data_IF_683594535517
#
_entry.id   IF_683594535517
#
_cell.length_a   1.000
_cell.length_b   1.000
_cell.length_c   1.000
_cell.angle_alpha   90.00
_cell.angle_beta   90.00
_cell.angle_gamma   90.00
#
_symmetry.space_group_name_H-M   'P 1'
#
loop_
_entity.id
_entity.type
_entity.pdbx_description
1 polymer ?
#
# COMPACT_ATOMS: atom_id res chain seq x y z
N UNK A 1 -19.92 -10.05 38.79
CA UNK A 1 -19.38 -8.32 39.31
C UNK A 1 -18.27 -7.95 38.22
N UNK A 2 -18.92 -6.90 37.48
CA UNK A 2 -18.75 -5.85 37.29
C UNK A 2 -17.01 -5.20 37.11
N UNK A 3 -16.45 -4.70 36.36
CA UNK A 3 -17.06 -3.81 35.34
C UNK A 3 -16.58 -3.46 33.99
N UNK A 4 -17.19 -3.08 32.73
CA UNK A 4 -16.39 -2.54 31.41
C UNK A 4 -16.13 -1.51 31.90
N UNK A 5 -15.00 -0.59 31.18
CA UNK A 5 -14.50 0.97 30.94
C UNK A 5 -14.93 1.52 29.39
N UNK A 6 -16.11 2.25 29.17
CA UNK A 6 -16.17 3.22 27.75
C UNK A 6 -15.50 4.37 28.45
N UNK A 7 -14.96 4.67 27.07
CA UNK A 7 -14.48 6.19 27.11
C UNK A 7 -15.08 6.91 25.63
N UNK A 8 -16.07 7.39 26.20
CA UNK A 8 -16.86 8.41 25.48
C UNK A 8 -16.75 9.34 25.91
N UNK A 9 -15.33 11.02 25.32
CA UNK A 9 -16.45 12.24 25.67
C UNK A 9 -16.11 12.49 24.33
N UNK A 10 -17.37 12.96 23.99
CA UNK A 10 -18.21 14.36 23.23
C UNK A 10 -17.57 15.67 23.89
N UNK A 11 -16.76 16.06 23.60
CA UNK A 11 -16.91 17.94 23.28
C UNK A 11 -17.11 18.85 21.87
N UNK A 12 -18.23 19.09 22.42
CA UNK A 12 -18.72 19.84 21.05
C UNK A 12 -18.72 21.24 21.38
N UNK A 13 -18.73 22.53 20.40
CA UNK A 13 -18.86 23.28 19.86
C UNK A 13 -17.58 24.27 19.56
N UNK A 14 -17.55 24.91 18.39
CA UNK A 14 -16.75 26.37 17.85
C UNK A 14 -17.41 26.46 16.96
N UNK A 15 -18.36 27.28 16.15
CA UNK A 15 -18.67 27.54 14.53
C UNK A 15 -18.71 29.33 14.93
N UNK A 16 -18.11 29.81 14.52
CA UNK A 16 -18.09 31.43 14.14
C UNK A 16 -17.22 31.77 13.09
N UNK A 17 -17.87 32.34 12.27
CA UNK A 17 -17.38 32.64 11.21
C UNK A 17 -16.72 34.13 10.15
N UNK A 18 -16.24 33.85 8.64
CA UNK A 18 -16.00 34.84 7.86
C UNK A 18 -15.43 36.23 8.44
N UNK A 19 -13.92 36.83 7.29
CA UNK A 19 -14.32 37.67 6.55
C UNK A 19 -12.58 37.73 6.41
N UNK A 20 -12.23 37.93 4.81
CA UNK A 20 -11.23 37.71 3.94
C UNK A 20 -10.87 39.15 3.94
N UNK A 21 -9.14 38.74 3.88
CA UNK A 21 -8.60 40.16 3.26
C UNK A 21 -7.41 38.96 1.85
N UNK A 22 -7.64 39.48 0.73
CA UNK A 22 -6.90 39.72 -0.14
C UNK A 22 -5.57 40.68 -0.06
N UNK A 23 -4.31 40.23 -0.42
CA UNK A 23 -3.44 40.99 -0.94
C UNK A 23 -2.76 40.27 -2.07
N UNK A 24 -1.52 40.85 -2.58
CA UNK A 24 -1.30 39.66 -3.87
C UNK A 24 0.08 39.64 -3.81
N UNK A 25 0.28 38.25 -4.60
CA UNK A 25 1.92 37.95 -5.47
C UNK A 25 3.28 38.17 -5.11
N UNK A 26 3.88 37.32 -4.72
CA UNK A 26 5.34 37.45 -4.73
C UNK A 26 5.84 36.22 -4.85
N UNK A 27 6.40 35.61 -6.07
CA UNK A 27 7.65 34.60 -6.20
C UNK A 27 7.40 32.99 -5.81
N UNK A 28 7.07 32.52 -6.44
CA UNK A 28 7.07 31.63 -7.20
C UNK A 28 8.47 30.47 -6.12
N UNK A 29 7.92 30.07 -5.20
CA UNK A 29 8.70 28.62 -4.35
C UNK A 29 8.41 27.55 -5.21
N UNK A 30 9.03 27.34 -6.29
CA UNK A 30 8.98 25.34 -6.74
C UNK A 30 8.30 24.84 -5.95
N UNK A 31 6.99 24.59 -5.48
CA UNK A 31 6.79 23.06 -4.75
C UNK A 31 7.00 22.19 -5.67
N UNK A 32 8.76 21.96 -5.02
CA UNK A 32 8.79 20.36 -5.89
C UNK A 32 7.35 19.66 -5.51
N UNK A 33 6.77 19.48 -7.06
CA UNK A 33 6.12 18.27 -6.85
C UNK A 33 7.01 17.12 -6.39
N UNK A 34 6.64 16.77 -5.00
CA UNK A 34 6.68 15.61 -4.18
C UNK A 34 6.31 14.12 -5.69
N UNK A 35 7.53 13.85 -6.02
CA UNK A 35 7.10 12.55 -7.21
C UNK A 35 5.61 11.62 -7.14
N UNK A 36 4.79 11.81 -7.54
CA UNK A 36 4.23 10.81 -7.63
C UNK A 36 4.08 9.72 -6.79
N UNK A 37 3.46 9.08 -5.31
CA UNK A 37 4.34 8.45 -4.63
C UNK A 37 4.58 6.91 -6.14
N UNK A 38 5.65 6.73 -6.20
CA UNK A 38 6.25 5.70 -6.69
C UNK A 38 6.44 4.15 -6.65
N UNK A 39 5.64 4.32 -4.88
CA UNK A 39 5.97 2.96 -4.39
C UNK A 39 4.53 2.60 -4.05
N UNK A 40 4.20 1.40 -5.22
CA UNK A 40 3.02 1.13 -5.31
C UNK A 40 3.30 -0.79 -4.23
N UNK A 41 4.21 -0.65 -3.81
CA UNK A 41 4.36 -1.55 -2.38
C UNK A 41 3.11 -1.46 -1.50
N UNK A 42 2.45 -2.22 -1.55
CA UNK A 42 2.24 -2.41 0.14
C UNK A 42 2.75 -3.09 1.29
N UNK A 43 3.30 -2.70 2.30
CA UNK A 43 4.29 -2.65 2.98
C UNK A 43 3.55 -2.32 3.96
N UNK A 44 3.54 -3.32 4.97
CA UNK A 44 2.63 -4.24 5.92
C UNK A 44 3.20 -2.99 7.40
N UNK A 45 4.55 -2.41 7.55
CA UNK A 45 4.28 -1.44 8.49
C UNK A 45 3.91 -0.19 8.36
N UNK A 46 3.52 0.06 7.13
CA UNK A 46 2.66 0.94 6.60
C UNK A 46 1.21 0.97 5.78
N UNK A 47 0.28 0.77 6.81
CA UNK A 47 -1.10 -0.72 6.51
C UNK A 47 -1.84 0.96 6.09
N UNK A 48 -1.79 1.81 5.86
CA UNK A 48 -2.87 3.23 5.19
C UNK A 48 -1.89 4.19 4.55
N UNK A 49 -1.36 3.49 3.03
CA UNK A 49 -0.75 4.43 1.97
C UNK A 49 -2.02 6.23 2.08
N UNK A 50 -0.96 7.06 2.16
CA UNK A 50 -1.26 8.70 1.79
C UNK A 50 -2.07 8.48 0.32
N UNK A 51 -2.00 7.94 -0.58
CA UNK A 51 -2.26 7.90 -2.02
C UNK A 51 -3.13 6.88 -2.46
N UNK A 52 -4.20 6.63 -3.00
CA UNK A 52 -5.26 5.47 -3.09
C UNK A 52 -3.97 5.03 -4.27
N UNK A 53 -4.57 3.34 -4.52
CA UNK A 53 -3.64 2.92 -5.68
C UNK A 53 -4.22 2.94 -7.45
N UNK A 54 -5.70 2.90 -7.20
CA UNK A 54 -5.66 3.85 -8.84
C UNK A 54 -6.32 5.19 -8.31
N UNK A 55 -5.70 6.31 -8.77
CA UNK A 55 -6.07 7.54 -9.44
C UNK A 55 -6.88 8.03 -10.33
N UNK A 56 -6.76 7.48 -11.73
CA UNK A 56 -7.55 7.54 -12.25
C UNK A 56 -8.80 6.70 -12.63
N UNK A 57 -10.07 6.97 -12.41
CA UNK A 57 -11.22 6.33 -11.88
C UNK A 57 -12.61 6.43 -13.35
N UNK A 58 -12.66 4.83 -13.52
CA UNK A 58 -13.93 4.82 -14.41
C UNK A 58 -15.22 5.56 -14.36
N UNK A 59 -16.36 5.97 -14.67
CA UNK A 59 -17.54 6.26 -14.34
C UNK A 59 -18.42 5.87 -13.53
N UNK A 60 -18.16 4.04 -13.34
CA UNK A 60 -18.68 3.38 -12.90
C UNK A 60 -18.13 3.04 -11.40
N UNK A 61 -16.27 3.58 -11.06
CA UNK A 61 -15.90 3.43 -10.08
C UNK A 61 -16.06 4.65 -9.64
N UNK A 62 -15.99 5.89 -10.43
CA UNK A 62 -16.96 6.74 -9.35
C UNK A 62 -17.89 7.15 -9.18
N UNK A 63 -19.11 6.16 -9.51
CA UNK A 63 -20.55 5.95 -8.99
C UNK A 63 -20.53 5.37 -7.52
N UNK A 64 -19.25 4.62 -7.74
CA UNK A 64 -19.15 3.56 -6.99
C UNK A 64 -18.41 4.11 -5.59
N UNK A 65 -17.48 5.54 -5.54
CA UNK A 65 -17.12 6.06 -4.72
C UNK A 65 -18.06 7.34 -4.36
N UNK A 66 -18.93 7.65 -5.08
CA UNK A 66 -20.25 8.73 -4.66
C UNK A 66 -21.17 7.65 -3.69
N UNK A 67 -21.24 6.42 -3.84
CA UNK A 67 -22.02 5.06 -2.75
C UNK A 67 -21.32 5.17 -1.64
N UNK A 68 -19.94 5.03 -1.68
CA UNK A 68 -19.24 5.09 -0.29
C UNK A 68 -19.43 6.04 0.44
N UNK A 69 -19.27 6.94 0.07
CA UNK A 69 -20.28 7.95 1.07
C UNK A 69 -21.41 8.17 2.13
N UNK A 70 -22.12 6.68 1.30
CA UNK A 70 -23.72 6.24 2.24
C UNK A 70 -23.24 5.28 2.58
N UNK A 71 -24.32 4.64 2.83
CA UNK A 71 -24.66 3.81 3.99
C UNK A 71 -24.02 2.22 4.14
N UNK A 72 -22.90 1.71 4.34
CA UNK A 72 -21.87 0.78 3.51
C UNK A 72 -23.04 -0.60 4.15
N UNK A 73 -24.04 -0.13 4.67
CA UNK A 73 -24.96 -1.50 4.78
C UNK A 73 -25.37 -2.08 3.26
N UNK A 74 -25.91 -1.11 2.83
CA UNK A 74 -26.52 -0.87 1.11
C UNK A 74 -25.25 -1.56 0.03
N UNK A 75 -24.47 -2.23 0.48
CA UNK A 75 -22.84 -1.75 -0.57
C UNK A 75 -23.22 -4.01 -0.28
N UNK A 76 -22.84 -4.19 -1.54
CA UNK A 76 -22.94 -5.39 -1.89
C UNK A 76 -21.18 -5.96 -1.86
N UNK A 77 -21.46 -7.23 -1.03
CA UNK A 77 -19.87 -7.95 -1.18
C UNK A 77 -18.85 -7.58 -2.01
N UNK A 78 -19.20 -7.77 -3.36
CA UNK A 78 -18.07 -7.42 -4.26
C UNK A 78 -18.06 -5.75 -4.17
N UNK A 79 -18.98 -4.73 -4.29
CA UNK A 79 -19.14 -3.56 -4.41
C UNK A 79 -17.84 -3.22 -3.19
N UNK A 80 -17.96 -4.32 -1.95
CA UNK A 80 -16.59 -3.66 -1.02
C UNK A 80 -15.27 -4.46 -1.62
N UNK A 81 -15.41 -5.37 -2.37
CA UNK A 81 -14.26 -5.96 -2.61
C UNK A 81 -13.49 -5.05 -3.85
N UNK A 82 -14.70 -4.64 -5.03
CA UNK A 82 -14.28 -3.45 -6.04
C UNK A 82 -13.51 -2.07 -5.03
N UNK A 83 -13.93 -1.59 -3.68
CA UNK A 83 -13.64 -0.30 -3.38
C UNK A 83 -11.98 -0.81 -2.90
N UNK A 84 -12.12 -2.11 -2.26
CA UNK A 84 -10.78 -2.28 -1.72
C UNK A 84 -9.35 -2.36 -2.82
N UNK A 85 -9.97 -3.38 -3.75
CA UNK A 85 -9.30 -3.05 -4.66
C UNK A 85 -8.23 -1.61 -5.36
N UNK A 86 -9.69 -1.09 -5.51
CA UNK A 86 -9.39 0.89 -5.82
C UNK A 86 -8.36 1.09 -5.01
N UNK A 87 -8.59 1.04 -3.55
CA UNK A 87 -7.66 1.55 -2.81
C UNK A 87 -6.49 1.05 -2.60
N UNK A 88 -6.36 -0.09 -2.29
CA UNK A 88 -5.44 -1.19 -2.90
C UNK A 88 -4.81 -2.25 -3.52
N UNK A 89 -3.89 -2.27 -3.56
CA UNK A 89 -3.39 -3.10 -4.51
C UNK A 89 -3.53 -4.84 -4.30
N UNK A 90 -2.83 -5.08 -3.29
CA UNK A 90 -2.35 -6.14 -2.51
C UNK A 90 -3.37 -6.17 -0.98
N UNK A 91 -3.86 -7.76 -0.86
CA UNK A 91 -4.16 -7.90 0.56
C UNK A 91 -3.27 -8.04 0.88
N UNK A 92 -3.09 -8.03 2.97
CA UNK A 92 -2.25 -8.45 3.59
C UNK A 92 -1.77 -10.08 3.00
N UNK A 93 -2.48 -10.75 3.37
CA UNK A 93 -1.97 -12.40 2.77
C UNK A 93 -1.94 -12.14 1.30
N UNK A 94 -1.85 -11.67 0.30
CA UNK A 94 -0.88 -11.49 -0.72
C UNK A 94 0.15 -11.24 -0.53
N UNK A 95 0.77 -10.05 0.12
CA UNK A 95 1.89 -9.48 0.66
C UNK A 95 2.68 -10.29 1.59
N UNK A 96 1.89 -11.14 2.67
CA UNK A 96 2.31 -12.10 3.50
C UNK A 96 2.63 -13.54 2.31
N UNK A 97 2.56 -13.65 1.11
CA UNK A 97 2.87 -15.11 0.61
C UNK A 97 4.10 -15.32 0.90
N UNK A 98 4.32 -16.70 1.69
CA UNK A 98 5.74 -16.97 1.59
C UNK A 98 6.61 -16.99 -0.15
N UNK A 99 7.76 -16.90 -0.43
CA UNK A 99 8.18 -16.90 -1.74
C UNK A 99 9.34 -18.41 -1.69
N UNK A 100 9.35 -19.15 -2.39
CA UNK A 100 10.06 -20.41 -3.05
C UNK A 100 10.92 -20.47 -2.95
N UNK A 101 11.75 -18.71 -3.15
CA UNK A 101 13.01 -18.61 -4.18
C UNK A 101 14.11 -19.12 -2.78
N UNK A 102 14.24 -19.37 -2.07
CA UNK A 102 15.32 -19.78 -0.97
C UNK A 102 15.74 -21.44 -1.52
N UNK A 103 14.72 -21.96 -2.33
CA UNK A 103 15.03 -23.62 -3.29
C UNK A 103 15.88 -23.47 -4.07
N UNK A 104 15.89 -21.98 -5.33
CA UNK A 104 16.81 -21.50 -6.27
C UNK A 104 17.38 -21.38 -5.64
N UNK A 105 17.44 -20.79 -4.73
CA UNK A 105 19.07 -20.02 -3.72
C UNK A 105 20.21 -21.51 -3.42
N UNK A 106 19.64 -21.63 -2.30
CA UNK A 106 20.26 -23.25 -2.51
C UNK A 106 20.45 -24.17 -3.10
N UNK A 107 19.33 -24.51 -4.51
CA UNK A 107 20.09 -24.93 -5.55
C UNK A 107 21.08 -24.68 -6.33
N UNK A 108 20.80 -23.25 -6.56
CA UNK A 108 22.50 -22.20 -7.10
C UNK A 108 23.49 -22.47 -6.35
N UNK A 109 23.77 -22.37 -5.23
CA UNK A 109 25.27 -22.94 -4.37
C UNK A 109 25.62 -24.41 -4.07
N UNK A 110 24.33 -24.91 -4.43
CA UNK A 110 24.91 -26.35 -4.23
C UNK A 110 25.69 -27.06 -6.34
N UNK A 111 24.76 -26.16 -7.21
CA UNK A 111 25.08 -26.26 -8.19
C UNK A 111 26.66 -26.00 -8.46
N UNK A 112 27.01 -24.69 -8.12
CA UNK A 112 28.16 -23.93 -8.43
C UNK A 112 29.07 -24.94 -7.46
N UNK A 113 29.17 -25.10 -6.31
CA UNK A 113 29.96 -25.62 -5.15
C UNK A 113 30.37 -27.41 -5.83
N UNK A 114 29.31 -27.85 -6.37
CA UNK A 114 29.58 -29.46 -7.29
C UNK A 114 30.56 -28.55 -8.43
N UNK A 115 29.75 -27.69 -9.23
CA UNK A 115 30.85 -27.73 -10.37
C UNK A 115 32.11 -26.91 -10.32
N UNK A 116 32.74 -26.12 -9.12
CA UNK A 116 33.71 -25.88 -8.46
C UNK A 116 34.35 -26.74 -8.20
N UNK A 117 34.17 -27.98 -7.46
CA UNK A 117 34.63 -29.43 -7.21
C UNK A 117 35.33 -30.02 -8.25
N UNK A 118 34.19 -30.48 -9.37
CA UNK A 118 34.05 -30.96 -10.41
C UNK A 118 35.74 -30.59 -11.06
N UNK A 119 35.84 -29.29 -11.26
CA UNK A 119 36.61 -28.52 -12.16
C UNK A 119 38.23 -28.86 -11.12
N UNK A 120 37.94 -29.03 -10.09
CA UNK A 120 39.29 -29.13 -9.26
C UNK A 120 39.75 -30.55 -9.40
N UNK A 121 38.45 -31.20 -9.49
CA UNK A 121 39.30 -32.57 -9.66
C UNK A 121 39.83 -32.74 -10.87
N UNK A 122 39.50 -32.27 -11.71
CA UNK A 122 39.29 -32.58 -13.29
C UNK A 122 41.49 -32.04 -13.28
N UNK A 123 41.48 -30.46 -12.96
CA UNK A 123 42.40 -30.05 -12.71
C UNK A 123 43.74 -30.91 -12.09
N UNK A 124 43.54 -31.33 -11.27
CA UNK A 124 44.35 -32.99 -10.39
C UNK A 124 44.54 -33.88 -11.04
N UNK A 125 43.75 -34.54 -11.43
CA UNK A 125 43.58 -35.33 -12.55
C UNK A 125 44.44 -35.28 -14.28
N UNK A 126 44.17 -34.56 -15.07
CA UNK A 126 44.56 -34.05 -16.06
C UNK A 126 45.98 -32.69 -16.52
N UNK A 127 46.12 -32.01 -15.10
CA UNK A 127 47.00 -31.11 -15.06
C UNK A 127 48.13 -31.43 -14.57
#
# INVERSE_FOLDING_TARGET
MFFRAAWSLVLRKGRLGVRGIHSPEGTAHSKGKMPPYTNYHAQRSYPMPDEPFCTELNAEQRALKEKEKGSWTQLSQAEKVALYRLQFHETFAEMNRHSNEWKTVLGGVFFFCGFTALLIWWQRVYG
#
